data_IF_893910451719
#
_entry.id   IF_893910451719
#
_cell.length_a   1.000
_cell.length_b   1.000
_cell.length_c   1.000
_cell.angle_alpha   90.00
_cell.angle_beta   90.00
_cell.angle_gamma   90.00
#
_symmetry.space_group_name_H-M   'P 1'
#
loop_
_entity.id
_entity.type
_entity.pdbx_description
1 polymer ?
#
# COMPACT_ATOMS: atom_id res chain seq x y z
N UNK A 1 6.24 -13.68 7.66
CA UNK A 1 7.25 -12.70 8.49
C UNK A 1 6.88 -11.29 7.89
N UNK A 2 6.78 -10.49 8.95
CA UNK A 2 6.45 -9.01 8.13
C UNK A 2 7.87 -8.63 7.93
N UNK A 3 7.96 -7.23 7.28
CA UNK A 3 9.44 -6.73 6.95
C UNK A 3 8.78 -5.14 7.26
N UNK A 4 9.58 -4.12 7.33
CA UNK A 4 9.49 -2.97 7.48
C UNK A 4 9.23 -2.44 5.62
N UNK A 5 8.80 -0.81 5.65
CA UNK A 5 9.04 -0.42 4.17
C UNK A 5 10.25 -0.03 4.14
N UNK A 6 11.20 0.38 5.08
CA UNK A 6 12.31 0.53 4.91
C UNK A 6 13.32 -0.54 4.42
N UNK A 7 13.51 -1.55 5.32
CA UNK A 7 13.75 -2.93 4.67
C UNK A 7 13.27 -3.67 3.20
N UNK A 8 11.81 -3.30 2.98
CA UNK A 8 11.14 -3.80 1.59
C UNK A 8 12.15 -2.88 0.31
N UNK A 9 12.30 -1.38 0.80
CA UNK A 9 13.01 -0.45 -0.07
C UNK A 9 14.29 -1.07 -0.30
N UNK A 10 15.11 -1.48 0.48
CA UNK A 10 16.62 -1.46 0.46
C UNK A 10 16.63 -3.16 0.30
N UNK A 11 15.58 -3.95 0.10
CA UNK A 11 16.29 -5.19 -0.20
C UNK A 11 15.31 -5.55 -1.34
N UNK A 12 14.54 -4.38 -2.10
CA UNK A 12 13.92 -4.62 -3.09
C UNK A 12 15.12 -3.78 -4.41
N UNK A 13 15.94 -2.84 -3.97
CA UNK A 13 16.79 -1.81 -4.34
C UNK A 13 16.13 -0.86 -5.06
N UNK A 14 15.18 -0.71 -5.02
CA UNK A 14 14.11 0.30 -5.81
C UNK A 14 14.85 1.72 -5.70
N UNK A 15 15.49 1.76 -7.23
CA UNK A 15 16.21 3.40 -7.57
C UNK A 15 14.97 4.33 -7.57
N UNK A 16 14.46 4.57 -6.41
CA UNK A 16 13.30 5.35 -6.13
C UNK A 16 14.03 6.86 -5.05
N UNK A 17 13.63 8.12 -5.44
CA UNK A 17 13.75 9.33 -5.30
C UNK A 17 14.11 9.27 -3.30
N UNK A 18 14.97 9.70 -2.94
CA UNK A 18 14.92 9.99 -1.27
C UNK A 18 13.96 10.97 -0.65
N UNK A 19 12.92 11.78 -1.01
CA UNK A 19 11.92 11.75 -0.47
C UNK A 19 10.97 10.58 -0.29
N UNK A 20 10.32 10.21 -1.49
CA UNK A 20 9.70 8.74 -1.80
C UNK A 20 9.92 7.72 -0.41
N UNK A 21 11.05 7.53 -0.40
CA UNK A 21 11.56 6.43 0.37
C UNK A 21 11.55 6.95 1.91
N UNK A 22 11.66 8.31 2.34
CA UNK A 22 11.65 8.97 3.51
C UNK A 22 10.62 8.83 3.63
N UNK A 23 9.30 9.47 3.00
CA UNK A 23 7.90 9.40 3.37
C UNK A 23 7.28 8.09 3.28
N UNK A 24 7.45 7.32 2.54
CA UNK A 24 7.22 6.09 2.25
C UNK A 24 7.53 5.12 3.83
N UNK A 25 8.61 5.60 4.12
CA UNK A 25 9.18 5.11 5.55
C UNK A 25 8.60 5.16 6.87
N UNK A 26 8.12 6.09 6.93
CA UNK A 26 6.87 7.20 8.37
C UNK A 26 5.34 5.91 8.14
N UNK A 27 5.54 5.26 7.21
CA UNK A 27 4.61 4.05 7.64
C UNK A 27 5.19 2.93 8.92
N UNK A 28 6.06 2.83 8.46
CA UNK A 28 6.81 2.09 9.70
C UNK A 28 6.13 2.86 11.18
N UNK A 29 6.20 3.91 11.25
CA UNK A 29 5.89 3.92 12.63
C UNK A 29 4.76 3.38 13.45
N UNK A 30 3.52 3.01 12.59
CA UNK A 30 2.31 2.36 12.53
C UNK A 30 2.10 0.86 12.07
N UNK A 31 2.87 0.90 11.07
CA UNK A 31 2.70 -0.33 9.79
C UNK A 31 4.36 -1.46 9.56
N UNK A 32 3.82 -2.42 9.36
CA UNK A 32 4.50 -3.65 8.71
C UNK A 32 4.17 -3.74 7.15
N UNK A 33 4.95 -4.15 6.67
CA UNK A 33 4.52 -5.19 5.33
C UNK A 33 4.62 -6.40 5.37
N UNK A 34 3.86 -6.60 4.83
CA UNK A 34 3.40 -8.38 4.81
C UNK A 34 3.14 -9.67 3.43
N UNK A 35 4.65 -10.03 3.21
CA UNK A 35 4.47 -10.79 2.02
C UNK A 35 3.38 -12.27 1.86
N UNK A 36 2.74 -12.40 0.38
CA UNK A 36 2.03 -13.83 0.78
C UNK A 36 1.79 -14.60 -0.89
N UNK A 37 2.27 -13.63 -1.75
CA UNK A 37 1.99 -14.56 -3.00
C UNK A 37 3.12 -14.24 -4.01
N UNK A 38 2.90 -13.04 -4.47
CA UNK A 38 4.30 -12.63 -5.12
C UNK A 38 5.98 -12.26 -4.91
N UNK A 39 6.66 -12.34 -4.69
CA UNK A 39 7.74 -11.84 -4.19
C UNK A 39 8.01 -10.47 -4.13
N UNK A 40 7.25 -9.46 -4.75
CA UNK A 40 7.01 -8.13 -5.03
C UNK A 40 5.71 -7.31 -4.43
N UNK A 41 4.85 -8.19 -3.62
CA UNK A 41 3.65 -7.63 -3.45
C UNK A 41 3.47 -7.88 -1.96
N UNK A 42 3.18 -6.29 -1.00
CA UNK A 42 3.05 -6.66 -0.43
C UNK A 42 2.04 -5.62 0.69
N UNK A 43 1.07 -6.14 1.51
CA UNK A 43 0.04 -5.80 2.25
C UNK A 43 0.49 -5.03 3.09
N UNK A 44 0.19 -3.42 3.75
CA UNK A 44 0.34 -2.63 4.46
C UNK A 44 -0.57 -3.38 6.03
N UNK A 45 -0.02 -3.58 6.73
CA UNK A 45 -0.36 -4.66 7.73
C UNK A 45 -0.14 -3.53 9.07
N UNK A 46 -1.29 -3.06 10.06
CA UNK A 46 -0.67 -2.98 11.82
C UNK A 46 0.19 -3.14 12.35
N UNK A 47 1.58 -2.56 13.08
CA UNK A 47 2.18 -3.51 14.05
C UNK A 47 1.26 -4.61 14.83
N UNK A 48 0.95 -4.05 15.42
CA UNK A 48 0.16 -4.83 16.73
C UNK A 48 -0.74 -5.61 16.20
N UNK A 49 -1.07 -5.86 14.76
CA UNK A 49 -1.52 -7.18 14.02
C UNK A 49 -2.75 -7.49 14.83
N UNK A 50 -3.82 -6.58 15.47
CA UNK A 50 -4.91 -6.73 15.98
C UNK A 50 -6.06 -7.68 15.15
N UNK A 51 -6.17 -9.03 15.62
CA UNK A 51 -7.29 -9.69 14.62
C UNK A 51 -8.71 -9.50 15.64
N UNK A 52 -9.36 -9.20 15.07
CA UNK A 52 -10.79 -8.64 14.82
C UNK A 52 -11.94 -9.63 14.38
N UNK A 53 -12.78 -10.22 15.03
CA UNK A 53 -13.98 -10.68 14.37
C UNK A 53 -14.35 -10.42 13.24
N UNK A 54 -13.78 -10.56 12.11
CA UNK A 54 -14.71 -10.07 10.63
C UNK A 54 -15.31 -10.69 9.96
N UNK A 55 -16.37 -10.10 8.87
CA UNK A 55 -17.12 -11.20 8.56
C UNK A 55 -16.21 -11.80 6.79
N UNK A 56 -16.32 -12.81 6.25
CA UNK A 56 -15.73 -13.18 5.30
C UNK A 56 -17.34 -13.51 3.87
N UNK A 57 -16.51 -14.04 2.95
CA UNK A 57 -17.43 -13.66 2.04
C UNK A 57 -19.06 -14.94 2.18
N UNK A 58 -18.72 -16.07 2.85
CA UNK A 58 -20.05 -17.09 3.41
C UNK A 58 -20.35 -16.21 4.06
N UNK A 59 -20.21 -15.41 5.35
CA UNK A 59 -21.37 -14.64 6.19
C UNK A 59 -20.97 -14.98 7.55
N UNK A 60 -19.62 -15.84 7.46
CA UNK A 60 -19.20 -16.47 8.86
C UNK A 60 -18.43 -15.33 9.17
N UNK A 61 -18.01 -14.71 10.35
CA UNK A 61 -16.66 -14.34 10.96
C UNK A 61 -15.65 -15.01 11.62
N UNK A 62 -14.59 -14.46 10.80
CA UNK A 62 -13.69 -15.29 11.14
C UNK A 62 -12.28 -13.97 11.94
N UNK A 63 -11.17 -14.47 12.64
CA UNK A 63 -10.39 -13.33 13.49
C UNK A 63 -9.36 -13.74 12.49
N UNK A 64 -9.42 -12.06 11.59
CA UNK A 64 -9.16 -11.67 9.96
C UNK A 64 -8.47 -10.03 11.33
N UNK A 65 -6.87 -9.64 10.09
CA UNK A 65 -6.38 -8.62 10.61
C UNK A 65 -7.06 -7.39 9.20
N UNK A 66 -7.08 -6.04 9.55
CA UNK A 66 -7.17 -5.19 8.76
C UNK A 66 -5.84 -5.20 7.74
N UNK A 67 -5.95 -4.66 6.44
CA UNK A 67 -4.88 -4.12 5.63
C UNK A 67 -5.24 -3.27 4.95
N UNK A 68 -4.06 -2.07 5.17
CA UNK A 68 -4.87 -0.53 4.96
C UNK A 68 -4.34 0.02 3.97
N UNK A 69 -3.33 -0.98 2.61
CA UNK A 69 -3.01 -1.02 1.68
C UNK A 69 -2.34 -1.97 0.93
N UNK A 70 -1.50 -1.59 -0.10
CA UNK A 70 -1.00 -2.91 -0.83
C UNK A 70 0.28 -2.26 -1.81
N UNK A 71 1.45 -2.15 -1.42
CA UNK A 71 2.64 -2.04 -2.34
C UNK A 71 2.77 -3.13 -3.15
N UNK A 72 3.14 -2.85 -4.64
CA UNK A 72 3.69 -3.13 -5.60
C UNK A 72 5.40 -2.27 -6.11
N UNK A 73 6.21 -3.95 -5.80
CA UNK A 73 7.71 -3.37 -6.08
C UNK A 73 8.32 -3.74 -7.56
N UNK A 74 8.66 -2.97 -8.34
CA UNK A 74 9.54 -2.81 -8.99
C UNK A 74 11.33 -3.04 -9.37
N UNK A 75 11.72 -3.22 -10.33
CA UNK A 75 13.11 -2.73 -9.89
C UNK A 75 13.60 -1.35 -9.92
N UNK A 76 12.98 -0.50 -10.38
CA UNK A 76 13.19 0.90 -10.24
C UNK A 76 11.85 1.71 -8.93
N UNK A 77 10.65 1.30 -9.38
CA UNK A 77 9.77 2.04 -8.80
C UNK A 77 8.53 1.17 -7.39
N UNK A 78 7.65 1.77 -7.10
CA UNK A 78 6.87 1.55 -5.66
C UNK A 78 5.49 1.78 -6.35
N UNK A 79 4.71 1.05 -6.62
CA UNK A 79 3.27 1.39 -7.06
C UNK A 79 2.46 1.24 -5.80
N UNK A 80 1.20 1.65 -5.96
CA UNK A 80 -0.10 1.48 -4.94
C UNK A 80 -0.78 0.80 -5.58
N UNK A 81 -1.41 0.04 -5.09
CA UNK A 81 -2.20 -1.30 -6.23
C UNK A 81 -3.80 -0.59 -5.92
N UNK A 82 -4.34 -1.43 -6.57
CA UNK A 82 -6.21 -0.85 -6.79
C UNK A 82 -6.66 -1.57 -5.50
N UNK A 83 -6.18 -2.83 -5.48
CA UNK A 83 -6.58 -3.54 -4.59
C UNK A 83 -5.73 -4.22 -3.24
N UNK A 84 -6.15 -4.84 -2.39
CA UNK A 84 -5.31 -5.98 -1.04
C UNK A 84 -4.96 -6.88 -1.39
N UNK A 85 -4.54 -8.04 -0.89
CA UNK A 85 -4.30 -9.08 -1.03
C UNK A 85 -5.58 -10.14 -0.07
N UNK A 86 -6.30 -10.51 -0.55
CA UNK A 86 -7.63 -10.83 0.67
C UNK A 86 -7.37 -11.64 0.90
N UNK A 87 -7.64 -12.45 1.94
CA UNK A 87 -7.63 -14.32 2.11
C UNK A 87 -8.43 -14.37 3.54
N UNK A 88 -8.59 -15.49 4.02
CA UNK A 88 -9.00 -16.28 5.43
C UNK A 88 -8.24 -15.09 6.96
N UNK A 89 -7.08 -14.49 6.34
CA UNK A 89 -6.90 -14.02 7.79
C UNK A 89 -6.17 -12.15 7.67
N UNK A 90 -6.47 -12.05 6.42
CA UNK A 90 -6.46 -10.28 6.17
C UNK A 90 -8.06 -9.96 5.07
N UNK A 91 -7.78 -8.54 5.87
CA UNK A 91 -9.62 -7.99 4.88
C UNK A 91 -9.24 -6.50 4.95
N UNK A 92 -9.12 -6.59 3.22
CA UNK A 92 -8.86 -4.86 2.98
C UNK A 92 -9.74 -4.22 3.94
N UNK A 93 -9.55 -2.55 3.85
CA UNK A 93 -9.73 -1.80 5.34
C UNK A 93 -10.99 -1.07 4.19
N UNK A 94 -12.29 -0.49 4.65
CA UNK A 94 -13.03 0.03 3.63
C UNK A 94 -12.61 1.39 3.29
N UNK A 95 -11.72 2.16 3.96
CA UNK A 95 -10.81 3.34 3.51
C UNK A 95 -10.30 2.92 2.42
N UNK A 96 -9.63 2.01 2.31
CA UNK A 96 -7.60 2.10 1.30
C UNK A 96 -9.21 1.85 -0.40
N UNK A 97 -10.24 1.76 -0.81
CA UNK A 97 -10.56 2.40 -2.11
C UNK A 97 -10.64 3.62 -2.32
N UNK A 98 -10.99 4.36 -1.19
CA UNK A 98 -11.29 5.78 -1.22
C UNK A 98 -9.57 6.29 -1.92
N UNK A 99 -8.64 5.66 -0.78
CA UNK A 99 -7.56 6.02 -0.89
C UNK A 99 -7.08 5.91 -2.66
N UNK A 100 -7.39 4.87 -3.21
CA UNK A 100 -6.89 4.26 -4.25
C UNK A 100 -7.30 4.96 -5.46
N UNK A 101 -8.56 5.36 -5.14
CA UNK A 101 -9.35 5.88 -6.34
C UNK A 101 -9.35 7.85 -6.42
N UNK A 102 -8.90 8.26 -5.28
CA UNK A 102 -8.51 9.77 -4.92
C UNK A 102 -7.26 9.87 -6.06
N UNK A 103 -5.91 8.88 -5.89
CA UNK A 103 -5.05 8.69 -6.89
C UNK A 103 -5.12 8.48 -8.26
N UNK A 104 -6.15 7.48 -8.60
CA UNK A 104 -6.44 7.21 -9.87
C UNK A 104 -7.62 8.52 -10.40
N UNK A 105 -7.97 9.13 -9.90
CA UNK A 105 -9.16 10.50 -10.40
C UNK A 105 -7.96 11.32 -10.62
N UNK A 106 -7.01 11.56 -10.10
CA UNK A 106 -5.30 12.46 -10.35
C UNK A 106 -4.64 12.12 -11.48
N UNK A 107 -4.53 10.84 -11.34
CA UNK A 107 -4.05 9.61 -12.31
C UNK A 107 -4.62 10.40 -13.80
N UNK A 108 -6.14 9.86 -13.83
CA UNK A 108 -6.56 10.51 -15.19
C UNK A 108 -6.64 11.52 -15.48
N UNK A 109 -7.32 12.76 -14.81
CA UNK A 109 -7.17 14.10 -15.33
C UNK A 109 -6.11 14.38 -16.09
N UNK A 110 -4.25 13.94 -15.18
CA UNK A 110 -3.13 14.37 -16.05
C UNK A 110 -3.40 13.90 -17.42
N UNK A 111 -3.99 12.74 -17.47
CA UNK A 111 -4.20 11.96 -18.66
C UNK A 111 -4.88 12.83 -19.81
N UNK A 112 -6.05 13.31 -19.01
CA UNK A 112 -6.80 13.78 -20.15
C UNK A 112 -6.12 15.29 -20.41
N UNK A 113 -5.92 15.70 -19.96
CA UNK A 113 -4.99 17.26 -20.19
C UNK A 113 -3.68 17.11 -20.85
N UNK A 114 -3.54 15.68 -21.12
CA UNK A 114 -2.55 15.62 -22.52
C UNK A 114 -3.03 15.70 -24.09
N UNK A 115 -2.12 16.18 -24.80
CA UNK A 115 -2.68 16.79 -25.95
C UNK A 115 -2.82 15.80 -26.79
N UNK A 116 -1.63 14.24 -27.19
CA UNK A 116 -1.62 13.89 -27.98
C UNK A 116 -1.88 12.59 -27.28
N UNK A 117 -2.18 11.25 -27.96
CA UNK A 117 -2.34 9.53 -27.88
C UNK A 117 -1.15 9.66 -27.13
N UNK A 118 -0.01 9.77 -27.96
CA UNK A 118 1.38 9.15 -27.41
C UNK A 118 1.27 9.38 -26.44
N UNK A 119 1.55 10.67 -26.13
CA UNK A 119 1.81 11.24 -24.39
C UNK A 119 1.25 10.18 -23.67
N UNK A 120 -0.03 10.46 -23.72
CA UNK A 120 -1.12 9.79 -22.85
C UNK A 120 -0.65 8.05 -22.64
N UNK A 121 0.02 7.84 -23.84
CA UNK A 121 -0.11 6.05 -23.95
C UNK A 121 1.84 5.99 -22.94
N UNK A 122 2.48 7.32 -23.53
CA UNK A 122 4.09 7.37 -22.74
C UNK A 122 3.72 7.30 -21.33
N UNK A 123 2.72 8.36 -21.11
CA UNK A 123 2.66 8.42 -19.47
C UNK A 123 2.07 7.58 -18.85
N UNK A 124 1.01 6.64 -19.34
CA UNK A 124 0.74 5.82 -18.85
C UNK A 124 1.68 4.41 -18.30
N UNK A 125 2.42 3.64 -19.17
CA UNK A 125 3.39 2.81 -19.24
C UNK A 125 4.37 3.20 -18.51
N UNK A 126 4.68 4.44 -17.90
CA UNK A 126 5.59 5.55 -16.80
C UNK A 126 5.09 5.12 -15.53
N UNK A 127 3.65 5.28 -15.46
CA UNK A 127 3.18 5.67 -14.15
C UNK A 127 1.85 4.52 -13.81
N UNK A 128 1.86 3.79 -14.52
CA UNK A 128 0.85 2.51 -14.28
C UNK A 128 1.62 1.21 -14.74
N UNK A 129 1.15 0.49 -13.73
CA UNK A 129 1.23 -1.21 -14.13
C UNK A 129 0.24 -2.01 -13.84
N UNK A 130 0.44 -3.54 -14.74
CA UNK A 130 -0.73 -4.05 -14.90
C UNK A 130 -0.02 -5.27 -14.50
N UNK A 131 -0.65 -5.97 -13.21
CA UNK A 131 -0.11 -7.80 -13.11
C UNK A 131 -0.91 -8.32 -13.91
N UNK A 132 -1.11 -9.19 -14.57
CA UNK A 132 -2.10 -9.97 -15.82
C UNK A 132 -2.46 -11.07 -14.88
N UNK A 133 -1.74 -11.55 -14.06
CA UNK A 133 -1.43 -12.72 -13.67
C UNK A 133 -2.72 -13.03 -12.51
N UNK A 134 -3.10 -11.80 -11.55
CA UNK A 134 -4.20 -11.67 -10.50
C UNK A 134 -4.92 -10.23 -11.06
N UNK A 135 -4.52 -10.11 -12.09
CA UNK A 135 -5.37 -8.43 -12.47
C UNK A 135 -5.45 -7.25 -11.25
N UNK A 136 -4.40 -7.09 -11.24
CA UNK A 136 -4.22 -5.68 -10.25
C UNK A 136 -3.40 -5.21 -11.09
N UNK A 137 -3.54 -3.66 -10.33
CA UNK A 137 -3.31 -2.51 -11.26
C UNK A 137 -2.71 -1.45 -10.04
N UNK A 138 -1.36 -1.14 -10.47
CA UNK A 138 -0.55 -0.34 -9.57
C UNK A 138 -0.59 1.31 -10.20
N UNK A 139 -0.88 2.12 -9.52
CA UNK A 139 -0.33 3.37 -9.67
C UNK A 139 0.81 3.95 -9.08
N UNK A 140 1.77 4.33 -10.13
CA UNK A 140 3.09 4.54 -9.56
C UNK A 140 3.49 5.86 -8.19
N UNK A 141 4.11 5.18 -6.93
CA UNK A 141 4.20 6.70 -6.46
C UNK A 141 5.42 7.03 -6.77
N UNK A 142 5.22 8.82 -6.71
CA UNK A 142 6.00 9.67 -6.96
C UNK A 142 6.02 10.55 -5.76
N UNK A 143 6.86 11.75 -6.08
CA UNK A 143 7.10 12.86 -5.10
C UNK A 143 5.95 13.57 -5.33
N UNK A 144 5.25 13.42 -5.59
CA UNK A 144 4.13 14.21 -6.25
C UNK A 144 2.50 13.70 -5.53
N UNK A 145 2.79 12.14 -4.83
CA UNK A 145 1.29 11.91 -4.58
C UNK A 145 2.09 11.02 -3.35
N UNK A 146 3.65 10.98 -2.92
CA UNK A 146 3.95 10.08 -1.97
C UNK A 146 3.58 10.76 -0.37
N UNK A 147 2.97 11.98 -0.57
CA UNK A 147 2.39 12.55 0.86
C UNK A 147 1.65 12.47 1.17
N UNK A 148 0.22 12.23 0.56
CA UNK A 148 -1.07 12.04 0.65
C UNK A 148 -1.27 10.46 0.66
N UNK A 149 -0.33 9.93 -0.05
CA UNK A 149 -0.84 8.36 -0.21
C UNK A 149 -0.18 8.01 1.52
N UNK A 150 1.04 8.27 1.80
CA UNK A 150 1.50 8.03 3.49
C UNK A 150 0.31 8.43 4.44
N UNK A 151 -0.37 9.67 4.31
CA UNK A 151 -0.95 10.47 5.13
C UNK A 151 -2.18 10.04 5.39
N UNK A 152 -3.23 9.86 4.46
CA UNK A 152 -4.07 9.15 3.64
C UNK A 152 -4.18 7.78 5.07
N UNK A 153 -2.93 6.65 4.28
CA UNK A 153 -2.98 5.56 5.27
C UNK A 153 -2.75 5.69 6.80
N UNK A 154 -1.77 6.66 7.14
CA UNK A 154 -1.82 6.57 8.41
C UNK A 154 -2.98 7.21 9.38
N UNK A 155 -3.69 8.10 9.34
CA UNK A 155 -5.00 8.74 9.21
C UNK A 155 -5.42 7.57 9.55
N UNK A 156 -6.19 7.10 8.68
CA UNK A 156 -7.18 5.73 8.85
C UNK A 156 -6.54 4.14 9.63
N UNK A 157 -5.16 4.24 9.82
CA UNK A 157 -4.74 3.14 10.39
C UNK A 157 -5.13 3.34 12.33
N UNK A 158 -5.38 2.78 12.53
CA UNK A 158 -6.18 2.90 14.39
C UNK A 158 -4.71 3.09 15.35
N UNK A 159 -4.64 3.89 15.95
CA UNK A 159 -3.66 3.84 17.01
C UNK A 159 -3.42 2.06 17.37
N UNK A 160 -2.20 1.97 18.13
CA UNK A 160 -1.51 1.79 18.77
C UNK A 160 -2.02 1.54 20.24
N UNK A 161 -2.47 0.24 20.78
CA UNK A 161 -2.69 0.18 22.57
C UNK A 161 -1.68 0.88 22.98
N UNK A 162 -2.30 1.24 24.48
CA UNK A 162 -1.23 1.47 25.75
C UNK A 162 -0.68 -0.04 25.83
N UNK A 163 -1.17 -0.79 25.83
CA UNK A 163 -0.32 -2.07 25.99
C UNK A 163 1.04 -2.54 25.30
N UNK A 164 0.96 -2.32 24.05
CA UNK A 164 1.50 -2.26 22.91
C UNK A 164 2.34 -1.24 22.84
N UNK A 165 2.10 -0.03 23.18
CA UNK A 165 3.32 1.10 23.34
C UNK A 165 4.40 1.04 24.77
N UNK A 166 3.58 0.66 26.04
CA UNK A 166 4.12 -0.16 26.84
C UNK A 166 5.10 -1.23 26.64
N UNK A 167 5.08 -2.25 26.37
CA UNK A 167 5.82 -3.18 25.57
C UNK A 167 6.68 -2.56 25.31
N UNK A 168 6.72 -1.93 23.91
CA UNK A 168 7.88 -1.69 23.19
C UNK A 168 8.52 -0.34 23.64
N UNK A 169 8.10 0.58 24.33
CA UNK A 169 8.78 1.52 25.42
C UNK A 169 9.89 1.18 26.79
N UNK A 170 9.57 -0.41 27.16
CA UNK A 170 10.35 -1.09 28.31
C UNK A 170 11.83 -1.57 27.36
N UNK A 171 11.77 -1.59 26.28
CA UNK A 171 12.85 -2.14 25.68
C UNK A 171 13.93 -1.68 25.34
#
# INVERSE_FOLDING_TARGET
MGITVKNAIKKFKSDIPEHVSDKLSQLDSKCYLQRRQSDYKFNIHQKENKKLNLPTNDGKCCMRAYVYGNLMFSEDSIYLSNKCINNSEALEHDSYEAIYKKQYDKFIEKLQNMDSEYERQNFKEQNMITDEEDGMEGIKITDENVDEIVDDILDNVLPLSQEYIKIFSEI
#
